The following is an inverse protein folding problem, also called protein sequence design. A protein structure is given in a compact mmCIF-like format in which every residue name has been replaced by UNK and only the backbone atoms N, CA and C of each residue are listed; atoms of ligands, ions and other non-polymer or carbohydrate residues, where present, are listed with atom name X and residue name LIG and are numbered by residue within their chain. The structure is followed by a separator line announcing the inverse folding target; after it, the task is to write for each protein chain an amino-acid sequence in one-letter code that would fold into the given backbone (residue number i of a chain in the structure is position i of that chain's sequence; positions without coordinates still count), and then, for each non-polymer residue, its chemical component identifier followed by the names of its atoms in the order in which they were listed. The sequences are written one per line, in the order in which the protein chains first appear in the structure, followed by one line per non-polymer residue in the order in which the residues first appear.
data_IF_418128190354
#
_entry.id   IF_418128190354
#
_cell.length_a   1.000
_cell.length_b   1.000
_cell.length_c   1.000
_cell.angle_alpha   90.00
_cell.angle_beta   90.00
_cell.angle_gamma   90.00
#
_symmetry.space_group_name_H-M   'P 1'
#
loop_
_entity.id
_entity.type
_entity.pdbx_description
1 polymer ?
#
# COMPACT_ATOMS: atom_id res chain seq x y z
N UNK A 1 10.88 0.62 8.55
CA UNK A 1 11.24 1.07 7.55
C UNK A 1 10.55 2.42 6.82
N UNK A 2 10.67 3.90 7.04
CA UNK A 2 9.51 4.49 7.00
C UNK A 2 9.34 4.84 5.89
N UNK A 3 8.25 4.97 4.92
CA UNK A 3 7.81 5.83 4.02
C UNK A 3 8.62 6.87 3.42
N UNK A 4 9.39 6.68 2.36
CA UNK A 4 9.98 7.85 1.76
C UNK A 4 9.57 9.08 2.07
N UNK A 5 10.10 10.02 2.87
CA UNK A 5 9.98 11.78 3.00
C UNK A 5 9.35 12.64 2.01
N UNK A 6 9.33 11.67 0.73
CA UNK A 6 9.13 11.96 -0.84
C UNK A 6 7.57 11.62 -1.20
N UNK A 7 6.49 10.87 -0.59
CA UNK A 7 5.53 11.20 -1.35
C UNK A 7 4.48 11.93 -0.12
N UNK A 8 4.83 12.36 1.20
CA UNK A 8 3.73 12.58 2.19
C UNK A 8 4.58 13.64 3.07
N UNK A 9 5.62 14.30 2.85
CA UNK A 9 6.96 15.05 3.24
C UNK A 9 7.03 14.86 4.98
N UNK A 10 6.66 14.39 5.35
CA UNK A 10 7.01 14.01 7.28
C UNK A 10 7.26 12.19 7.39
N UNK A 11 6.81 11.70 6.15
CA UNK A 11 7.00 10.04 6.09
C UNK A 11 6.47 9.49 7.18
N UNK A 12 4.99 9.62 7.38
CA UNK A 12 4.09 8.87 7.43
C UNK A 12 3.73 7.83 7.17
N UNK A 13 3.07 6.76 8.01
CA UNK A 13 2.84 5.56 6.87
C UNK A 13 1.22 6.03 7.01
N UNK A 14 0.63 5.58 5.66
CA UNK A 14 -0.68 4.83 5.65
C UNK A 14 -1.79 4.37 6.56
N UNK A 15 -2.59 5.00 6.96
CA UNK A 15 -2.40 4.16 8.14
C UNK A 15 -4.03 3.28 7.73
N UNK A 16 -4.33 3.35 6.53
CA UNK A 16 -5.33 2.18 5.96
C UNK A 16 -4.28 0.99 5.39
N UNK A 17 -3.10 1.02 5.04
CA UNK A 17 -2.57 -0.11 4.60
C UNK A 17 -1.69 -0.74 5.67
N UNK A 18 -1.44 0.09 6.82
CA UNK A 18 -1.15 -0.24 7.79
C UNK A 18 -1.85 -1.37 8.33
N UNK A 19 -3.01 -0.51 8.66
CA UNK A 19 -3.85 -1.40 9.48
C UNK A 19 -4.44 -2.91 8.25
N UNK A 20 -4.36 -2.65 7.06
CA UNK A 20 -4.46 -3.80 6.00
C UNK A 20 -3.76 -4.76 6.91
N UNK A 21 -1.65 -4.45 6.71
CA UNK A 21 -0.67 -5.49 6.82
C UNK A 21 -1.05 -5.85 8.33
N UNK A 22 -1.93 -4.83 9.52
CA UNK A 22 -1.58 -5.65 10.52
C UNK A 22 -2.92 -6.60 10.50
N UNK A 23 -4.21 -6.66 9.48
CA UNK A 23 -5.08 -7.76 9.63
C UNK A 23 -4.56 -8.95 9.21
N UNK A 24 -3.82 -8.26 7.61
CA UNK A 24 -2.99 -9.31 6.96
C UNK A 24 -1.94 -10.58 8.02
N UNK A 25 -1.71 -9.91 9.06
CA UNK A 25 -0.81 -11.05 10.43
C UNK A 25 -1.75 -11.21 10.96
N UNK A 26 -2.97 -11.05 11.48
CA UNK A 26 -3.79 -11.77 11.98
C UNK A 26 -4.34 -13.05 11.36
N UNK A 27 -4.65 -12.34 9.86
CA UNK A 27 -5.66 -13.58 9.15
C UNK A 27 -4.08 -14.58 8.54
N UNK A 28 -2.64 -14.72 8.78
CA UNK A 28 -1.60 -15.37 8.82
C UNK A 28 -1.73 -16.49 9.66
N UNK A 29 -2.05 -15.96 10.69
CA UNK A 29 -2.67 -17.26 11.99
C UNK A 29 -3.51 -18.07 11.79
N UNK A 30 -4.66 -17.64 10.94
CA UNK A 30 -5.61 -18.62 10.75
C UNK A 30 -5.34 -19.51 9.75
N UNK A 31 -3.82 -19.26 8.93
CA UNK A 31 -3.33 -20.12 7.83
C UNK A 31 -2.54 -21.32 9.13
N UNK A 32 -0.97 -20.34 10.25
CA UNK A 32 -0.35 -21.47 10.54
C UNK A 32 -0.87 -21.89 11.80
N UNK A 33 -1.47 -21.29 12.47
CA UNK A 33 -1.77 -22.01 13.42
C UNK A 33 -3.20 -22.66 14.04
N UNK A 34 -3.15 -23.99 13.16
CA UNK A 34 -4.55 -24.25 13.27
C UNK A 34 -5.00 -25.03 14.85
N UNK A 35 -3.90 -25.14 15.79
CA UNK A 35 -4.48 -25.30 16.82
C UNK A 35 -4.95 -24.47 17.91
N UNK A 36 -4.41 -23.23 17.45
CA UNK A 36 -5.22 -21.83 17.91
C UNK A 36 -6.49 -22.06 18.46
N UNK A 37 -6.98 -21.66 19.75
CA UNK A 37 -8.62 -20.98 19.85
C UNK A 37 -8.98 -20.31 19.16
N UNK A 38 -8.18 -19.14 18.20
CA UNK A 38 -8.56 -18.37 17.47
C UNK A 38 -8.89 -18.95 16.04
N UNK A 39 -8.21 -19.92 15.88
CA UNK A 39 -8.27 -20.87 14.61
C UNK A 39 -9.45 -21.40 14.58
N UNK A 40 -9.81 -22.57 15.93
CA UNK A 40 -10.89 -23.21 16.11
C UNK A 40 -12.24 -22.39 16.23
N UNK A 41 -12.00 -21.54 16.75
CA UNK A 41 -13.54 -20.37 16.86
C UNK A 41 -14.05 -19.71 15.20
N UNK A 42 -12.81 -19.63 14.71
CA UNK A 42 -13.17 -18.84 13.26
C UNK A 42 -13.69 -20.08 12.19
N UNK A 43 -12.66 -21.53 12.43
CA UNK A 43 -12.89 -22.19 11.58
C UNK A 43 -14.34 -22.67 11.57
N UNK A 44 -14.69 -22.77 13.05
CA UNK A 44 -16.62 -23.51 13.06
C UNK A 44 -17.21 -22.45 12.64
N UNK A 45 -17.22 -21.50 13.01
CA UNK A 45 -18.07 -20.38 12.48
C UNK A 45 -18.02 -19.72 11.13
N UNK A 46 -17.46 -19.81 10.48
CA UNK A 46 -17.46 -19.00 9.11
C UNK A 46 -16.63 -20.03 7.92
N UNK A 47 -15.87 -20.69 8.15
CA UNK A 47 -15.61 -21.43 7.12
C UNK A 47 -15.34 -22.88 7.25
N UNK A 48 -16.44 -23.32 8.06
CA UNK A 48 -15.91 -25.13 8.37
C UNK A 48 -16.15 -25.95 7.39
N UNK A 49 -16.08 -25.77 6.43
CA UNK A 49 -15.85 -27.00 4.85
C UNK A 49 -14.87 -27.05 4.29
N UNK A 50 -14.16 -25.88 4.00
CA UNK A 50 -13.06 -25.04 3.22
C UNK A 50 -12.32 -24.37 4.09
N UNK A 51 -10.75 -23.90 3.29
CA UNK A 51 -9.46 -23.36 3.98
C UNK A 51 -9.72 -22.18 3.80
N UNK A 52 -9.01 -21.54 4.97
CA UNK A 52 -9.13 -19.84 5.37
C UNK A 52 -9.13 -19.25 3.66
N UNK A 53 -8.40 -19.48 3.22
CA UNK A 53 -7.86 -18.89 1.86
C UNK A 53 -8.65 -18.88 0.48
N UNK A 54 -9.73 -20.20 0.61
CA UNK A 54 -11.05 -20.24 -0.03
C UNK A 54 -12.43 -19.91 0.72
N UNK A 55 -12.18 -19.68 1.33
CA UNK A 55 -13.52 -18.71 2.49
C UNK A 55 -14.29 -17.55 1.59
N UNK A 56 -15.45 -17.45 1.73
CA UNK A 56 -16.31 -16.24 1.55
C UNK A 56 -16.99 -15.56 2.73
N UNK A 57 -17.93 -14.99 2.43
CA UNK A 57 -18.17 -13.83 3.27
C UNK A 57 -19.10 -14.23 4.10
N UNK A 58 -19.98 -15.17 3.16
CA UNK A 58 -21.17 -15.74 3.79
C UNK A 58 -22.10 -14.67 4.25
N UNK A 59 -23.16 -15.65 5.17
CA UNK A 59 -24.40 -14.52 5.62
C UNK A 59 -24.13 -14.29 6.88
N UNK A 60 -23.01 -14.12 7.82
CA UNK A 60 -22.59 -13.80 8.62
C UNK A 60 -21.85 -12.69 8.82
N UNK A 61 -22.08 -11.62 8.86
CA UNK A 61 -21.69 -10.82 8.34
C UNK A 61 -20.79 -9.64 9.69
N UNK A 62 -19.90 -10.40 10.10
CA UNK A 62 -18.84 -9.78 11.18
C UNK A 62 -17.96 -8.65 10.60
N UNK A 63 -18.13 -7.63 11.01
CA UNK A 63 -16.97 -6.96 10.72
C UNK A 63 -15.87 -7.30 10.86
N UNK A 64 -15.16 -8.02 11.67
CA UNK A 64 -14.17 -8.70 12.03
C UNK A 64 -13.80 -9.22 10.87
N UNK A 65 -14.43 -10.64 10.36
CA UNK A 65 -14.61 -11.36 9.33
C UNK A 65 -14.25 -10.64 8.34
N UNK A 66 -15.06 -9.92 7.71
CA UNK A 66 -15.23 -9.08 7.00
C UNK A 66 -13.48 -8.50 6.46
N UNK A 67 -12.89 -7.68 7.53
CA UNK A 67 -11.71 -7.16 7.42
C UNK A 67 -10.86 -8.39 7.28
N UNK A 68 -10.69 -9.12 8.34
CA UNK A 68 -9.46 -10.57 7.99
C UNK A 68 -10.04 -10.80 6.49
N UNK A 69 -10.79 -11.14 5.60
CA UNK A 69 -11.17 -11.31 4.65
C UNK A 69 -10.38 -10.39 3.22
N UNK A 70 -10.54 -9.35 3.78
CA UNK A 70 -9.73 -7.85 2.99
C UNK A 70 -8.27 -8.20 2.68
N UNK A 71 -7.86 -8.57 3.53
CA UNK A 71 -6.61 -9.05 3.93
C UNK A 71 -5.78 -10.16 3.30
N UNK A 72 -6.60 -11.34 2.55
CA UNK A 72 -6.43 -12.17 2.30
C UNK A 72 -5.59 -11.40 0.60
N UNK A 73 -5.86 -10.59 -0.20
CA UNK A 73 -5.57 -10.24 -1.26
C UNK A 73 -3.90 -9.82 -0.99
N UNK A 74 -3.64 -9.12 0.17
CA UNK A 74 -2.10 -8.99 0.44
C UNK A 74 -1.42 -10.21 1.02
N UNK A 75 -1.99 -11.64 1.33
CA UNK A 75 -1.74 -12.80 1.66
C UNK A 75 -1.40 -13.70 0.43
N UNK A 76 -2.37 -13.69 -0.54
CA UNK A 76 -2.11 -13.91 -2.01
C UNK A 76 -0.98 -13.56 -2.82
N UNK A 77 -0.71 -12.25 -2.70
CA UNK A 77 0.16 -11.67 -3.36
C UNK A 77 1.56 -11.78 -2.56
N UNK A 78 1.92 -11.81 -1.47
CA UNK A 78 3.21 -11.66 -0.58
C UNK A 78 3.69 -13.12 -0.26
N UNK A 79 2.51 -14.37 -0.71
CA UNK A 79 2.72 -15.77 -0.23
C UNK A 79 2.95 -16.51 -1.64
N UNK A 80 3.94 -17.56 -1.62
CA UNK A 80 4.26 -18.89 -2.41
C UNK A 80 4.23 -19.99 -1.56
N UNK A 81 3.54 -20.79 -2.54
CA UNK A 81 3.49 -22.35 -1.99
C UNK A 81 5.08 -23.03 -1.88
N UNK A 82 5.16 -24.08 -0.71
CA UNK A 82 6.16 -24.63 -1.07
C UNK A 82 5.80 -25.96 -1.35
N UNK A 83 6.60 -26.58 -2.22
CA UNK A 83 5.81 -28.25 -2.78
C UNK A 83 6.29 -29.05 -1.81
N UNK A 84 5.32 -29.77 -1.29
CA UNK A 84 5.56 -31.09 -0.80
C UNK A 84 5.00 -32.36 -0.88
N UNK A 85 4.06 -32.87 -1.01
CA UNK A 85 3.48 -33.76 -1.50
C UNK A 85 2.45 -34.00 -3.22
N UNK A 86 2.60 -32.30 -2.77
CA UNK A 86 1.60 -31.67 -4.49
C UNK A 86 0.41 -32.24 -4.08
N UNK A 87 -0.40 -32.42 -3.15
CA UNK A 87 -1.46 -33.18 -3.29
C UNK A 87 -2.93 -31.94 -2.54
N UNK A 88 -2.24 -30.49 -2.50
CA UNK A 88 -3.50 -29.07 -1.89
C UNK A 88 -3.11 -28.15 -2.93
N UNK A 89 -1.86 -28.11 -3.75
CA UNK A 89 -1.75 -27.20 -4.60
C UNK A 89 -2.28 -27.56 -6.26
N UNK A 90 -2.96 -26.71 -6.31
CA UNK A 90 -3.70 -26.72 -7.68
C UNK A 90 -2.83 -25.84 -9.07
N UNK A 91 -2.30 -26.30 -9.55
CA UNK A 91 -1.60 -25.85 -10.56
C UNK A 91 -1.77 -24.09 -11.28
N UNK A 92 -2.82 -24.25 -11.78
CA UNK A 92 -3.48 -23.22 -12.54
C UNK A 92 -4.19 -22.07 -10.89
N UNK A 93 -4.10 -22.22 -9.87
CA UNK A 93 -5.46 -21.91 -8.87
C UNK A 93 -4.15 -21.15 -7.94
N UNK A 94 -3.27 -21.80 -7.63
CA UNK A 94 -2.04 -21.48 -6.57
C UNK A 94 -0.80 -20.74 -7.26
N UNK A 95 -0.04 -20.09 -6.64
CA UNK A 95 1.05 -19.36 -6.73
C UNK A 95 2.26 -20.26 -6.28
N UNK A 96 2.54 -20.98 -6.78
CA UNK A 96 3.68 -22.06 -6.78
C UNK A 96 5.12 -21.34 -7.28
N UNK A 97 4.98 -20.77 -8.64
CA UNK A 97 5.61 -20.43 -9.51
C UNK A 97 6.04 -19.02 -9.52
N UNK A 98 7.09 -18.82 -9.98
CA UNK A 98 7.77 -17.43 -9.83
C UNK A 98 6.44 -16.90 -11.14
N UNK A 99 6.17 -17.18 -12.14
CA UNK A 99 5.35 -16.69 -13.06
C UNK A 99 4.07 -17.78 -13.42
N UNK A 100 2.92 -16.97 -13.70
CA UNK A 100 1.96 -18.10 -14.06
C UNK A 100 2.35 -19.07 -15.03
N UNK A 101 1.64 -20.55 -14.99
CA UNK A 101 2.03 -21.58 -15.77
C UNK A 101 1.32 -21.26 -17.48
N UNK A 102 2.54 -21.45 -18.50
CA UNK A 102 1.83 -21.19 -19.79
C UNK A 102 2.02 -23.10 -20.08
N UNK A 103 0.78 -23.26 -20.21
CA UNK A 103 0.28 -24.81 -20.82
C UNK A 103 0.34 -24.69 -22.28
N UNK A 104 0.47 -25.71 -22.92
CA UNK A 104 0.76 -26.44 -24.20
C UNK A 104 -1.01 -26.22 -24.45
N UNK A 105 -1.51 -25.95 -25.79
CA UNK A 105 -2.79 -25.78 -26.22
C UNK A 105 -4.02 -27.15 -26.21
N UNK A 106 -2.97 -28.08 -25.81
CA UNK A 106 -3.92 -29.44 -25.35
C UNK A 106 -4.46 -29.87 -24.01
N UNK A 107 -3.47 -29.28 -22.92
CA UNK A 107 -3.14 -29.23 -22.13
C UNK A 107 -4.15 -29.53 -20.48
N UNK A 108 -4.63 -30.36 -20.27
CA UNK A 108 -5.74 -30.66 -19.28
C UNK A 108 -5.32 -29.72 -18.14
N UNK A 109 -5.76 -28.63 -17.30
CA UNK A 109 -5.70 -27.42 -16.40
C UNK A 109 -6.28 -28.22 -15.40
N UNK A 110 -6.86 -29.01 -15.24
CA UNK A 110 -7.32 -29.60 -13.69
C UNK A 110 -6.45 -30.09 -13.26
N UNK A 111 -5.62 -30.11 -13.58
CA UNK A 111 -4.33 -31.49 -12.88
C UNK A 111 -3.79 -30.54 -11.57
N UNK A 112 -2.93 -31.11 -10.67
CA UNK A 112 -2.45 -31.34 -9.41
C UNK A 112 -0.84 -31.68 -9.47
N UNK A 113 0.17 -30.79 -8.57
CA UNK A 113 0.94 -30.84 -8.59
C UNK A 113 1.47 -32.18 -8.50
N UNK A 114 0.99 -33.25 -7.77
CA UNK A 114 0.86 -34.66 -7.05
C UNK A 114 1.48 -35.41 -8.86
N UNK A 115 0.27 -35.11 -9.63
CA UNK A 115 0.32 -35.60 -11.10
C UNK A 115 1.51 -34.98 -12.14
N UNK A 116 2.32 -34.60 -11.37
CA UNK A 116 3.71 -33.74 -12.26
C UNK A 116 4.87 -34.86 -11.52
N UNK A 117 4.34 -34.98 -10.41
CA UNK A 117 5.40 -35.87 -9.56
C UNK A 117 5.66 -37.31 -9.65
N UNK A 118 6.95 -38.21 -10.05
CA UNK A 118 7.00 -39.20 -10.50
C UNK A 118 7.07 -40.01 -8.78
N UNK A 119 6.30 -40.87 -8.76
CA UNK A 119 5.34 -41.24 -7.45
C UNK A 119 6.76 -42.63 -6.64
N UNK A 120 7.77 -42.82 -7.58
CA UNK A 120 8.81 -43.84 -7.21
C UNK A 120 9.76 -43.27 -6.92
N UNK A 121 10.12 -42.03 -7.38
CA UNK A 121 11.54 -40.93 -7.27
C UNK A 121 11.39 -40.01 -6.73
N UNK A 122 10.04 -39.60 -6.56
CA UNK A 122 10.08 -38.68 -5.39
C UNK A 122 10.59 -37.10 -5.99
N UNK A 123 10.53 -37.19 -7.95
CA UNK A 123 11.01 -36.32 -8.42
C UNK A 123 10.21 -36.03 -9.73
N UNK A 124 9.94 -34.35 -10.41
CA UNK A 124 9.01 -34.12 -11.35
C UNK A 124 9.24 -35.23 -12.67
N UNK A 125 8.39 -35.30 -12.73
CA UNK A 125 8.11 -36.26 -14.34
C UNK A 125 8.56 -35.10 -15.68
N UNK A 126 9.32 -35.89 -16.00
CA UNK A 126 9.90 -34.12 -17.55
C UNK A 126 9.45 -35.07 -18.26
N UNK A 127 8.92 -36.30 -18.58
CA UNK A 127 8.08 -36.84 -19.76
C UNK A 127 6.32 -35.57 -20.12
N UNK A 128 5.65 -35.91 -18.48
CA UNK A 128 4.50 -34.82 -18.24
C UNK A 128 4.87 -33.48 -18.29
N UNK A 129 6.14 -33.32 -17.67
CA UNK A 129 5.77 -31.81 -17.86
C UNK A 129 6.03 -31.01 -19.17
N UNK A 130 7.14 -31.69 -19.82
CA UNK A 130 7.54 -31.25 -21.54
C UNK A 130 6.51 -31.79 -22.26
N UNK A 131 4.80 -32.57 -21.98
CA UNK A 131 3.57 -32.71 -22.50
C UNK A 131 2.93 -31.66 -22.24
N UNK A 132 3.07 -31.11 -21.06
CA UNK A 132 1.70 -30.25 -20.30
C UNK A 132 2.24 -28.70 -20.40
N UNK A 133 3.47 -28.21 -20.48
CA UNK A 133 3.64 -26.85 -20.52
C UNK A 133 5.21 -26.67 -21.05
N UNK A 134 5.40 -25.12 -21.96
CA UNK A 134 6.19 -24.51 -22.47
C UNK A 134 7.68 -25.18 -22.08
N UNK A 135 8.53 -24.94 -22.49
CA UNK A 135 9.79 -24.77 -22.20
C UNK A 135 9.84 -24.07 -20.91
N UNK A 136 10.05 -23.07 -21.35
CA UNK A 136 10.14 -22.00 -20.08
C UNK A 136 9.75 -22.64 -18.84
N UNK A 137 8.27 -22.44 -18.24
CA UNK A 137 7.66 -23.21 -17.08
C UNK A 137 8.55 -24.40 -16.87
N UNK A 138 8.56 -24.92 -18.12
CA UNK A 138 9.41 -26.37 -17.31
C UNK A 138 10.32 -26.30 -16.53
N UNK A 139 11.36 -25.47 -17.11
CA UNK A 139 12.65 -24.95 -16.76
C UNK A 139 12.51 -24.02 -14.89
N UNK A 140 11.74 -23.28 -14.77
CA UNK A 140 11.02 -22.81 -13.96
C UNK A 140 10.74 -23.89 -12.94
N UNK A 141 10.26 -24.98 -13.19
CA UNK A 141 9.17 -26.03 -12.22
C UNK A 141 10.75 -27.04 -11.81
N UNK A 142 11.99 -26.97 -13.15
CA UNK A 142 12.76 -27.88 -12.21
C UNK A 142 13.89 -27.56 -11.38
N UNK A 143 13.62 -25.85 -11.38
CA UNK A 143 14.05 -25.34 -10.10
C UNK A 143 13.85 -25.61 -8.71
N UNK A 144 12.39 -25.84 -8.80
CA UNK A 144 11.76 -26.12 -7.44
C UNK A 144 12.15 -27.14 -7.08
N UNK A 145 12.58 -27.83 -5.94
CA UNK A 145 12.66 -28.96 -5.01
C UNK A 145 11.08 -29.61 -4.72
N UNK A 146 11.35 -30.83 -5.01
CA UNK A 146 10.24 -31.73 -4.39
C UNK A 146 10.41 -31.92 -2.88
N UNK A 147 9.22 -31.41 -2.21
CA UNK A 147 9.43 -32.25 -0.72
C UNK A 147 9.87 -33.91 -0.76
N UNK A 148 9.80 -34.08 0.89
CA UNK A 148 10.15 -35.49 1.06
C UNK A 148 8.69 -36.06 0.82
N UNK A 149 8.14 -37.57 0.69
CA UNK A 149 6.53 -38.16 0.26
C UNK A 149 6.03 -37.46 1.60
N UNK A 150 6.55 -37.65 3.15
CA UNK A 150 5.35 -36.84 4.12
C UNK A 150 5.34 -35.66 4.43
N UNK A 151 6.03 -34.57 3.82
CA UNK A 151 6.10 -33.46 4.08
C UNK A 151 5.14 -33.48 3.01
N UNK A 152 3.92 -32.24 3.57
CA UNK A 152 2.68 -31.84 3.43
C UNK A 152 3.22 -29.98 2.56
N UNK A 153 2.40 -29.78 1.75
CA UNK A 153 2.17 -28.55 1.16
C UNK A 153 2.19 -27.30 1.85
N UNK A 154 3.24 -26.56 1.96
CA UNK A 154 2.87 -25.28 2.84
C UNK A 154 3.20 -23.48 2.47
N UNK A 155 2.00 -23.10 2.63
CA UNK A 155 1.83 -21.64 1.99
C UNK A 155 3.54 -20.89 3.18
N UNK A 156 4.32 -20.26 1.95
CA UNK A 156 4.99 -19.56 2.97
C UNK A 156 5.20 -18.39 2.50
N UNK A 157 5.88 -17.39 3.21
CA UNK A 157 5.76 -15.63 3.15
C UNK A 157 6.84 -15.56 1.90
N UNK A 158 6.99 -14.89 0.90
CA UNK A 158 7.98 -14.99 0.00
C UNK A 158 8.95 -13.90 0.28
N UNK A 159 8.58 -12.53 0.74
CA UNK A 159 8.85 -11.39 0.86
C UNK A 159 10.25 -11.25 2.05
N UNK A 160 10.46 -11.67 2.51
CA UNK A 160 11.67 -12.02 3.58
C UNK A 160 12.58 -13.76 3.72
N UNK A 161 13.57 -13.82 4.10
CA UNK A 161 14.31 -14.82 4.24
C UNK A 161 13.78 -15.81 5.57
N UNK A 162 13.26 -14.91 6.51
CA UNK A 162 13.12 -15.33 7.51
C UNK A 162 11.32 -15.65 7.15
N UNK A 163 10.59 -15.86 6.52
CA UNK A 163 9.45 -16.07 5.94
C UNK A 163 8.40 -15.70 6.85
N UNK A 164 8.52 -14.65 7.43
CA UNK A 164 7.39 -14.07 8.53
C UNK A 164 7.02 -12.78 7.62
N UNK A 165 5.47 -12.81 7.95
CA UNK A 165 4.88 -11.14 7.71
C UNK A 165 5.70 -10.19 8.24
N UNK A 166 7.14 -9.88 7.90
CA UNK A 166 7.40 -8.34 8.12
C UNK A 166 7.39 -7.41 7.58
N UNK A 167 7.21 -7.79 6.14
CA UNK A 167 7.39 -7.02 4.90
C UNK A 167 5.87 -6.75 4.41
N UNK A 168 4.17 -7.32 5.36
CA UNK A 168 3.26 -7.51 4.63
C UNK A 168 2.77 -6.12 4.22
N UNK A 169 3.49 -4.61 5.09
CA UNK A 169 3.09 -3.15 5.07
C UNK A 169 3.56 -2.83 3.49
N UNK A 170 4.77 -3.47 3.02
CA UNK A 170 5.38 -3.39 1.90
C UNK A 170 4.80 -4.20 0.40
N UNK A 171 3.80 -4.95 0.70
CA UNK A 171 2.71 -5.71 -0.21
C UNK A 171 1.13 -5.13 -0.13
N UNK A 172 0.95 -5.03 1.04
CA UNK A 172 -0.11 -3.50 0.82
C UNK A 172 -0.12 -2.62 0.03
N UNK A 173 0.99 -2.21 0.29
CA UNK A 173 1.37 -0.81 -0.35
C UNK A 173 1.43 -0.65 -1.70
N UNK A 174 2.03 -1.91 -2.12
CA UNK A 174 2.38 -1.71 -3.67
C UNK A 174 1.02 -2.58 -3.99
N UNK A 175 0.14 -2.91 -3.41
CA UNK A 175 -1.39 -3.35 -4.17
C UNK A 175 -2.63 -2.09 -3.65
N UNK A 176 -2.04 -1.39 -2.90
CA UNK A 176 -3.00 0.18 -3.10
C UNK A 176 -2.30 1.10 -4.02
N UNK A 177 -1.08 0.99 -4.50
CA UNK A 177 -0.31 2.07 -5.65
C UNK A 177 -0.86 1.22 -7.14
N UNK A 178 -1.08 -0.17 -7.37
CA UNK A 178 -1.68 -0.83 -8.38
C UNK A 178 -2.86 -0.62 -8.63
N UNK A 179 -3.78 0.09 -7.69
CA UNK A 179 -5.56 0.59 -8.11
C UNK A 179 -5.37 1.95 -8.03
N UNK A 180 -4.57 2.84 -7.90
CA UNK A 180 -4.46 4.20 -8.27
C UNK A 180 -3.75 4.36 -9.84
N UNK A 181 -4.59 4.48 -10.36
CA UNK A 181 -4.02 5.41 -11.87
C UNK A 181 -3.72 6.24 -11.99
N UNK A 182 -3.29 7.46 -11.43
CA UNK A 182 -3.40 8.61 -11.70
C UNK A 182 -1.87 9.11 -10.87
N UNK A 183 -1.00 9.04 -12.32
CA UNK A 183 0.39 9.45 -11.80
C UNK A 183 1.47 10.47 -12.47
N UNK A 184 0.38 11.55 -13.21
CA UNK A 184 0.79 12.78 -13.22
C UNK A 184 1.18 14.08 -12.37
N UNK A 185 0.05 14.01 -11.35
CA UNK A 185 0.89 14.68 -10.14
C UNK A 185 2.12 14.62 -8.94
N UNK A 186 1.88 13.63 -8.88
CA UNK A 186 2.79 12.53 -7.66
C UNK A 186 4.47 13.00 -7.85
N UNK A 187 4.42 13.62 -8.87
CA UNK A 187 6.33 13.79 -9.28
C UNK A 187 6.23 15.16 -8.92
N UNK A 188 5.73 16.06 -9.54
CA UNK A 188 5.40 17.83 -8.64
C UNK A 188 5.47 17.94 -7.32
N UNK A 189 4.18 17.04 -6.69
CA UNK A 189 4.73 17.41 -5.07
C UNK A 189 5.55 16.63 -4.45
N UNK A 190 6.53 15.76 -4.92
CA UNK A 190 7.31 14.89 -4.71
C UNK A 190 8.64 16.28 -4.86
N UNK A 191 8.65 17.13 -5.43
CA UNK A 191 9.73 18.08 -5.78
C UNK A 191 9.72 19.11 -4.63
N UNK A 192 8.29 19.53 -4.31
CA UNK A 192 8.13 20.58 -3.30
C UNK A 192 8.07 20.03 -1.66
N UNK A 193 8.08 18.75 -1.38
CA UNK A 193 8.57 18.27 -0.73
C UNK A 193 10.33 18.37 -0.20
N UNK A 194 10.55 17.89 -1.56
CA UNK A 194 12.21 17.67 -1.03
C UNK A 194 12.46 19.15 -1.25
N UNK A 195 11.95 19.95 -1.58
CA UNK A 195 12.87 21.42 -1.75
C UNK A 195 11.92 21.86 0.09
N UNK A 196 10.71 21.65 0.24
CA UNK A 196 11.14 21.92 1.91
C UNK A 196 11.86 21.59 3.10
N UNK A 197 11.82 20.45 2.66
CA UNK A 197 12.60 19.49 3.98
C UNK A 197 14.56 20.18 3.68
N UNK A 198 14.75 20.48 2.47
CA UNK A 198 15.94 21.12 2.25
C UNK A 198 16.49 22.16 2.55
N UNK A 199 15.52 23.14 3.18
CA UNK A 199 15.65 24.38 3.52
C UNK A 199 16.48 24.15 4.97
N UNK A 200 17.33 25.19 4.44
CA UNK A 200 18.27 25.95 5.90
C UNK A 200 17.46 26.42 7.06
N UNK A 201 16.37 26.13 7.01
CA UNK A 201 15.50 27.02 8.11
C UNK A 201 15.01 26.07 9.56
N UNK A 202 15.18 26.36 11.24
CA UNK A 202 14.53 25.85 11.79
C UNK A 202 13.68 24.81 11.48
N UNK A 203 13.89 23.69 12.55
CA UNK A 203 12.94 22.78 12.45
C UNK A 203 11.20 22.96 12.19
N UNK A 204 10.83 23.74 13.46
CA UNK A 204 9.33 24.47 13.14
C UNK A 204 8.99 24.75 12.74
N UNK A 205 9.79 25.70 11.65
CA UNK A 205 9.21 26.64 10.56
C UNK A 205 8.96 25.28 9.38
N UNK A 206 10.02 24.46 9.32
CA UNK A 206 9.52 23.31 8.04
C UNK A 206 8.28 22.78 8.48
N UNK A 207 8.33 22.04 9.84
CA UNK A 207 6.82 21.49 10.16
C UNK A 207 5.59 22.50 10.00
N UNK A 208 6.02 23.72 10.26
CA UNK A 208 4.83 24.86 9.96
C UNK A 208 4.70 24.42 8.56
N UNK A 209 5.03 25.23 7.55
CA UNK A 209 4.98 25.05 6.16
C UNK A 209 4.25 23.66 5.71
N UNK A 210 5.21 22.63 6.35
CA UNK A 210 4.25 21.42 5.93
C UNK A 210 2.64 21.18 6.28
N UNK A 211 2.49 21.61 7.98
CA UNK A 211 0.75 21.73 8.15
C UNK A 211 0.10 22.60 7.37
N UNK A 212 0.76 24.16 6.17
CA UNK A 212 0.11 24.97 6.14
C UNK A 212 0.05 24.16 4.62
N UNK A 213 0.56 23.67 3.92
CA UNK A 213 0.47 22.91 2.75
C UNK A 213 -0.40 21.67 2.43
N UNK A 214 -0.54 20.90 4.06
CA UNK A 214 -1.71 19.86 4.25
C UNK A 214 -2.51 20.45 4.50
N UNK A 215 -3.25 21.72 4.63
CA UNK A 215 -4.40 22.33 5.35
C UNK A 215 -4.62 21.89 6.68
N UNK A 216 -4.02 21.35 7.78
CA UNK A 216 -3.89 21.24 8.97
C UNK A 216 -3.80 22.03 9.84
N UNK A 217 -3.82 23.20 9.55
CA UNK A 217 -3.67 24.41 10.67
C UNK A 217 -5.23 24.42 11.27
N UNK A 218 -5.40 24.50 12.27
CA UNK A 218 -6.50 24.94 13.65
C UNK A 218 -7.01 26.34 12.84
N UNK A 219 -7.33 26.61 11.53
CA UNK A 219 -8.03 27.80 11.12
C UNK A 219 -9.17 27.84 11.65
N UNK A 220 -10.15 28.36 11.63
CA UNK A 220 -11.60 28.48 11.99
C UNK A 220 -12.48 28.24 10.70
N UNK A 221 -11.84 27.94 10.04
CA UNK A 221 -12.93 27.15 8.68
C UNK A 221 -12.55 26.16 9.07
N UNK A 222 -11.47 24.98 9.64
CA UNK A 222 -10.51 24.34 9.22
C UNK A 222 -11.50 23.31 10.75
N UNK A 223 -11.55 24.02 11.67
CA UNK A 223 -12.34 23.85 13.05
C UNK A 223 -14.23 23.73 12.97
N UNK A 224 -14.30 24.92 12.00
CA UNK A 224 -15.88 24.65 11.82
C UNK A 224 -16.36 23.09 10.62
N UNK A 225 -15.28 23.19 9.84
CA UNK A 225 -15.82 22.02 9.47
C UNK A 225 -15.57 20.52 10.23
N UNK A 226 -14.64 20.63 11.39
CA UNK A 226 -14.94 19.70 12.71
C UNK A 226 -15.73 19.68 13.61
N UNK A 227 -16.62 20.21 13.09
CA UNK A 227 -18.24 20.84 13.61
C UNK A 227 -18.15 21.08 15.46
N UNK A 228 -16.62 22.28 15.33
CA UNK A 228 -16.54 23.09 16.40
C UNK A 228 -17.60 23.86 15.86
N UNK A 229 -18.24 24.44 16.83
CA UNK A 229 -18.94 25.55 17.05
C UNK A 229 -18.41 27.23 16.77
N UNK A 230 -17.80 27.41 16.11
CA UNK A 230 -17.19 28.44 16.10
C UNK A 230 -17.71 29.41 14.60
N UNK A 231 -17.51 30.71 14.78
CA UNK A 231 -17.69 31.50 13.71
C UNK A 231 -16.31 31.23 12.40
N UNK A 232 -16.81 31.11 11.24
CA UNK A 232 -15.55 30.76 10.68
C UNK A 232 -14.91 32.16 9.80
N UNK A 233 -15.27 33.56 10.34
CA UNK A 233 -14.86 34.91 9.74
C UNK A 233 -13.70 34.46 10.20
N UNK A 234 -12.73 35.61 9.14
CA UNK A 234 -11.44 36.12 9.73
C UNK A 234 -11.37 36.88 10.92
N UNK A 235 -11.11 36.79 11.81
CA UNK A 235 -10.50 37.72 13.14
C UNK A 235 -10.23 38.98 13.12
N UNK A 236 -9.42 38.67 11.83
CA UNK A 236 -8.29 40.20 11.70
C UNK A 236 -9.15 41.13 10.82
N UNK A 237 -9.55 40.60 9.27
CA UNK A 237 -10.40 41.15 8.60
C UNK A 237 -11.99 41.73 8.79
N UNK A 238 -12.50 40.25 9.29
CA UNK A 238 -14.22 40.21 9.09
C UNK A 238 -14.92 39.89 8.03
N UNK A 239 -13.95 39.78 7.06
CA UNK A 239 -14.88 39.81 5.74
C UNK A 239 -14.66 38.30 4.80
N UNK A 240 -13.90 37.53 5.31
CA UNK A 240 -13.30 36.53 4.29
C UNK A 240 -13.65 35.63 5.56
N UNK A 241 -13.45 33.99 5.03
CA UNK A 241 -13.68 33.08 6.17
C UNK A 241 -12.16 33.14 6.30
N UNK A 242 -11.73 32.19 7.67
CA UNK A 242 -10.28 32.24 8.41
C UNK A 242 -9.74 30.87 7.61
N UNK A 243 -9.31 30.97 6.17
CA UNK A 243 -9.27 29.65 5.64
C UNK A 243 -7.39 29.78 5.75
N UNK A 244 -6.48 28.68 5.26
CA UNK A 244 -5.02 28.64 5.69
C UNK A 244 -4.59 29.84 4.33
N UNK A 245 -5.36 29.80 3.06
CA UNK A 245 -4.61 30.63 2.22
C UNK A 245 -4.86 31.87 2.65
N UNK A 246 -6.33 32.10 3.02
CA UNK A 246 -6.70 33.63 3.54
C UNK A 246 -5.53 34.54 4.68
N UNK A 247 -5.64 33.86 5.44
CA UNK A 247 -4.91 34.12 6.49
C UNK A 247 -3.47 34.31 6.50
N UNK A 248 -2.91 33.59 5.37
CA UNK A 248 -1.28 33.92 5.23
C UNK A 248 -1.31 34.12 4.25
N UNK A 249 -2.06 34.37 2.88
CA UNK A 249 -1.89 35.11 1.50
C UNK A 249 -2.99 36.21 1.32
N UNK A 250 -4.34 35.96 1.68
CA UNK A 250 -4.80 36.84 0.93
C UNK A 250 -5.55 37.75 1.84
N UNK A 251 -5.45 37.64 2.91
CA UNK A 251 -6.39 38.43 4.25
C UNK A 251 -5.52 40.50 3.83
N UNK A 252 -5.87 41.18 3.84
CA UNK A 252 -5.63 42.45 4.15
C UNK A 252 -4.26 43.00 5.14
N UNK A 253 -4.28 41.82 6.61
CA UNK A 253 -3.20 42.28 7.26
C UNK A 253 -2.15 41.20 6.60
N UNK A 254 -2.26 40.42 6.35
CA UNK A 254 -1.35 39.23 5.70
C UNK A 254 -0.38 39.96 4.60
N UNK A 255 -1.32 40.37 3.47
CA UNK A 255 -1.26 41.92 3.06
C UNK A 255 0.20 43.09 3.18
N UNK A 256 -0.34 43.70 4.25
CA UNK A 256 0.85 44.38 5.14
C UNK A 256 1.87 43.46 5.54
N UNK A 257 2.04 42.39 5.83
CA UNK A 257 3.02 41.70 6.55
C UNK A 257 4.24 41.58 5.47
N UNK A 258 3.77 41.08 4.01
CA UNK A 258 3.62 40.64 3.31
C UNK A 258 5.09 41.89 2.15
N UNK A 259 4.39 43.23 2.25
CA UNK A 259 4.83 44.14 1.94
C UNK A 259 6.13 44.92 2.64
N UNK A 260 6.55 44.29 3.79
CA UNK A 260 7.88 44.67 4.94
C UNK A 260 8.55 43.57 3.92
N UNK A 261 8.80 42.42 3.36
CA UNK A 261 9.47 41.56 2.97
C UNK A 261 10.05 41.88 1.81
N UNK A 262 11.57 42.06 1.80
CA UNK A 262 12.05 42.44 0.67
C UNK A 262 12.11 41.33 -0.43
N UNK A 263 11.41 41.80 -1.78
CA UNK A 263 11.46 41.16 -3.26
C UNK A 263 9.84 40.89 -3.74
N UNK A 264 9.60 40.96 -4.71
CA UNK A 264 8.94 41.17 -5.77
C UNK A 264 7.52 39.45 -5.54
N UNK A 265 7.46 39.13 -4.57
CA UNK A 265 6.86 38.21 -4.26
C UNK A 265 4.95 38.60 -4.14
N UNK A 266 4.88 39.73 -3.59
CA UNK A 266 3.54 40.35 -3.96
C UNK A 266 2.72 40.87 -5.35
N UNK A 267 3.25 40.49 -6.36
CA UNK A 267 2.99 40.82 -7.27
C UNK A 267 2.76 39.24 -8.00
N UNK A 268 2.67 38.49 -7.52
CA UNK A 268 2.11 37.47 -8.39
C UNK A 268 0.72 37.04 -8.64
N UNK A 269 0.45 37.29 -9.90
CA UNK A 269 -1.05 37.24 -10.91
C UNK A 269 -1.34 35.32 -10.69
N UNK A 270 -1.10 34.64 -9.82
CA UNK A 270 -1.26 33.33 -9.76
C UNK A 270 -2.97 33.19 -8.43
N UNK A 271 -4.14 33.69 -8.93
CA UNK A 271 -5.06 33.28 -8.30
C UNK A 271 -5.32 31.97 -8.07
N UNK A 272 -4.77 31.55 -6.40
CA UNK A 272 -5.07 30.11 -6.13
C UNK A 272 -6.21 29.74 -5.19
N UNK A 273 -7.68 29.14 -4.59
CA UNK A 273 -7.75 28.73 -3.57
C UNK A 273 -7.23 28.14 -2.58
N UNK A 274 -6.11 27.54 -2.74
CA UNK A 274 -4.92 26.36 -2.36
C UNK A 274 -4.06 26.76 -1.97
N UNK A 275 -3.52 27.06 -0.66
CA UNK A 275 -2.26 27.54 -0.05
C UNK A 275 -0.89 26.56 -0.73
N UNK A 276 -1.61 24.96 -0.62
CA UNK A 276 -0.36 24.24 -1.54
C UNK A 276 0.01 24.79 -2.62
N UNK A 277 -1.08 24.95 -3.92
CA UNK A 277 -0.68 25.42 -4.89
C UNK A 277 0.24 26.59 -5.43
N UNK A 278 0.07 27.26 -4.04
CA UNK A 278 0.96 28.63 -4.51
C UNK A 278 2.26 28.28 -3.81
N UNK A 279 2.43 27.77 -2.64
CA UNK A 279 3.25 27.37 -2.22
C UNK A 279 4.55 26.46 -3.50
N UNK A 280 3.84 25.62 -4.46
CA UNK A 280 4.06 24.65 -5.29
C UNK A 280 4.61 26.04 -6.29
N UNK A 281 3.45 26.66 -6.62
CA UNK A 281 4.12 27.77 -7.75
C UNK A 281 5.43 28.82 -7.15
N UNK A 282 5.62 29.21 -6.32
CA UNK A 282 6.56 29.52 -5.72
C UNK A 282 8.06 29.03 -5.77
N UNK A 283 7.82 27.83 -5.30
CA UNK A 283 8.83 27.00 -5.17
C UNK A 283 9.35 26.55 -6.86
N UNK A 284 8.79 26.88 -7.50
CA UNK A 284 8.77 26.57 -9.43
C UNK A 284 10.03 27.85 -9.51
N UNK A 285 9.18 29.37 -9.70
CA UNK A 285 9.69 30.42 -9.71
C UNK A 285 11.30 30.96 -9.32
N UNK A 286 11.74 30.16 -7.85
CA UNK A 286 12.47 30.55 -7.34
C UNK A 286 13.74 29.48 -7.68
N UNK A 287 12.95 28.37 -8.33
CA UNK A 287 14.03 27.29 -8.65
C UNK A 287 14.95 27.85 -9.59
N UNK A 288 13.67 28.62 -10.86
CA UNK A 288 14.38 29.30 -12.42
C UNK A 288 15.23 30.09 -12.10
N UNK A 289 15.05 30.84 -11.11
CA UNK A 289 15.91 32.01 -10.67
C UNK A 289 17.84 31.94 -10.75
N UNK A 290 17.99 30.31 -10.38
CA UNK A 290 19.18 30.00 -10.21
C UNK A 290 20.07 29.46 -11.54
N UNK A 291 20.15 29.82 -12.61
CA UNK A 291 20.71 29.48 -13.48
C UNK A 291 21.84 30.74 -13.83
N UNK A 292 22.78 30.90 -14.40
CA UNK A 292 24.01 31.52 -14.49
C UNK A 292 24.27 33.00 -14.15
#
# INVERSE_FOLDING_TARGET
MWLEEKKEGMGFRDIHVFNLAMLAKQAWRLIRETHSLFYRVYKARYFHCCSFMEAELGSNLSMVWRSLLQACNVIREGSVWEVGDGRSIGISSHKWLPHPPCFRDEADQDLRECDLINKATHQWDQSILAATFTRATVEDILRIRVGTSNTRDKLTWKENKSRELKTAYQVALRLSQSCSGEHSSASQDQHLWKKLWSLNVPPKVRTFMWRVCCNVLPTKSNLAQRKVQIDPKCSFCGQQDETTHHILWECPFAHNVWALVPGKLQKSSFVTEEFFMLARHMVHRLGARKGP
#
